data_IF_088245447737
#
_entry.id   IF_088245447737
#
_cell.length_a   1.000
_cell.length_b   1.000
_cell.length_c   1.000
_cell.angle_alpha   90.00
_cell.angle_beta   90.00
_cell.angle_gamma   90.00
#
_symmetry.space_group_name_H-M   'P 1'
#
loop_
_entity.id
_entity.type
_entity.pdbx_description
1 polymer ?
#
# COMPACT_ATOMS: atom_id res chain seq x y z
N UNK A 1 20.60 1.27 24.26
CA UNK A 1 19.13 0.61 24.55
C UNK A 1 19.27 -0.74 24.17
N UNK A 2 18.62 -1.65 24.97
CA UNK A 2 18.92 -3.03 25.07
C UNK A 2 17.76 -3.53 23.84
N UNK A 3 18.72 -4.57 22.99
CA UNK A 3 18.13 -4.84 22.13
C UNK A 3 17.36 -5.95 22.46
N UNK A 4 16.31 -6.54 23.01
CA UNK A 4 14.99 -7.49 23.56
C UNK A 4 14.25 -7.10 24.78
N UNK A 5 13.70 -5.67 24.97
CA UNK A 5 12.76 -5.11 26.06
C UNK A 5 11.65 -5.17 25.38
N UNK A 6 10.45 -5.98 26.01
CA UNK A 6 9.38 -5.67 25.33
C UNK A 6 8.58 -3.99 25.45
N UNK A 7 8.17 -3.18 24.10
CA UNK A 7 8.15 -1.61 24.21
C UNK A 7 7.02 -1.78 25.51
N UNK A 8 7.32 -1.18 26.15
CA UNK A 8 6.48 -0.61 27.21
C UNK A 8 5.48 0.77 26.81
N UNK A 9 4.11 0.36 26.90
CA UNK A 9 2.87 1.68 27.19
C UNK A 9 3.12 2.17 27.73
N UNK A 10 2.85 3.58 27.66
CA UNK A 10 2.93 4.80 28.73
C UNK A 10 1.75 5.25 29.24
N UNK A 11 0.39 4.54 28.59
CA UNK A 11 -0.71 5.33 28.77
C UNK A 11 -1.91 4.31 28.22
N UNK A 12 -3.48 4.71 28.49
CA UNK A 12 -4.05 3.82 27.90
C UNK A 12 -3.71 4.39 26.09
N UNK A 13 -4.18 3.15 25.13
CA UNK A 13 -4.41 3.00 24.12
C UNK A 13 -6.13 2.68 23.61
N UNK A 14 -6.35 3.69 22.55
CA UNK A 14 -7.49 2.83 21.56
C UNK A 14 -7.58 3.08 20.33
N UNK A 15 -8.50 2.46 19.59
CA UNK A 15 -8.68 2.27 18.16
C UNK A 15 -9.76 3.04 17.95
N UNK A 16 -9.06 4.55 17.02
CA UNK A 16 -10.53 5.31 16.39
C UNK A 16 -11.91 4.66 15.97
N UNK A 17 -11.49 3.15 15.32
CA UNK A 17 -12.88 2.38 14.45
C UNK A 17 -13.61 1.69 15.27
N UNK A 18 -13.31 0.95 16.43
CA UNK A 18 -13.38 0.17 17.96
C UNK A 18 -14.24 1.73 18.49
N UNK A 19 -14.05 2.61 18.85
CA UNK A 19 -14.26 3.69 19.51
C UNK A 19 -15.92 4.18 18.90
N UNK A 20 -15.46 4.14 17.26
CA UNK A 20 -17.40 4.32 16.55
C UNK A 20 -17.97 3.10 16.78
N UNK A 21 -17.43 1.81 16.60
CA UNK A 21 -18.70 0.77 17.13
C UNK A 21 -19.20 0.87 18.11
N UNK A 22 -18.26 1.11 19.43
CA UNK A 22 -18.88 1.35 20.72
C UNK A 22 -19.85 2.52 21.01
N UNK A 23 -19.22 2.99 20.52
CA UNK A 23 -20.50 4.40 20.41
C UNK A 23 -21.73 3.99 19.86
N UNK A 24 -21.88 3.04 18.73
CA UNK A 24 -23.17 2.79 17.98
C UNK A 24 -23.71 1.73 18.82
N UNK A 25 -22.95 0.46 19.62
CA UNK A 25 -23.59 -0.07 20.09
C UNK A 25 -24.07 0.43 21.59
N UNK A 26 -23.00 1.06 22.31
CA UNK A 26 -22.94 0.85 23.76
C UNK A 26 -23.35 2.72 24.41
N UNK A 27 -23.39 3.65 23.07
CA UNK A 27 -23.72 4.77 23.21
C UNK A 27 -22.25 5.47 23.94
N UNK A 28 -21.40 4.46 24.54
CA UNK A 28 -20.23 5.09 25.06
C UNK A 28 -18.55 4.56 24.84
N UNK A 29 -17.78 4.84 24.58
CA UNK A 29 -16.12 4.13 25.04
C UNK A 29 -15.76 3.24 25.31
N UNK A 30 -15.32 2.56 25.26
CA UNK A 30 -14.68 1.16 26.25
C UNK A 30 -13.39 1.10 25.97
N UNK A 31 -12.31 0.78 27.21
CA UNK A 31 -11.04 0.32 26.57
C UNK A 31 -11.01 -0.78 26.49
N UNK A 32 -10.79 -1.66 25.34
CA UNK A 32 -10.48 -2.27 25.05
C UNK A 32 -8.80 -3.12 25.82
N UNK A 33 -9.10 -4.52 26.21
CA UNK A 33 -8.26 -4.76 26.91
C UNK A 33 -7.18 -5.89 25.90
N UNK A 34 -7.56 -5.72 24.82
CA UNK A 34 -6.26 -6.27 23.71
C UNK A 34 -5.26 -4.56 23.07
N UNK A 35 -6.01 -3.88 23.35
CA UNK A 35 -5.44 -2.36 22.92
C UNK A 35 -4.19 -2.09 24.39
N UNK A 36 -4.66 -2.77 25.13
CA UNK A 36 -3.27 -2.36 26.29
C UNK A 36 -2.46 -3.22 26.38
N UNK A 37 -2.12 -4.63 26.05
CA UNK A 37 -1.25 -5.52 25.83
C UNK A 37 -0.05 -4.84 25.39
N UNK A 38 1.45 -4.80 25.95
CA UNK A 38 2.44 -4.67 25.54
C UNK A 38 3.14 -5.23 24.40
N UNK A 39 3.57 -3.99 23.51
CA UNK A 39 4.49 -4.55 22.39
C UNK A 39 3.66 -4.74 20.81
N UNK A 40 1.92 -4.48 21.35
CA UNK A 40 0.76 -4.61 20.82
C UNK A 40 0.77 -2.89 19.89
N UNK A 41 1.39 -2.51 19.15
CA UNK A 41 1.04 -1.07 18.48
C UNK A 41 -0.63 -1.05 17.30
N UNK A 42 -0.64 -1.90 17.05
CA UNK A 42 -2.26 -2.18 16.02
C UNK A 42 -3.25 -3.17 16.72
N UNK A 43 -4.49 -2.45 15.97
CA UNK A 43 -6.08 -3.39 16.79
C UNK A 43 -5.30 -4.19 15.68
N UNK A 44 -6.13 -5.44 16.67
CA UNK A 44 -6.30 -6.78 15.58
C UNK A 44 -7.23 -7.00 14.73
N UNK A 45 -8.36 -6.01 15.33
CA UNK A 45 -9.62 -6.21 14.18
C UNK A 45 -9.96 -5.41 12.98
N UNK A 46 -9.48 -3.94 13.41
CA UNK A 46 -9.46 -3.08 12.41
C UNK A 46 -8.27 -2.87 11.21
N UNK A 47 -6.56 -3.10 12.05
CA UNK A 47 -5.75 -2.88 11.58
C UNK A 47 -4.67 -1.60 11.74
N UNK A 48 -5.50 -0.50 12.55
CA UNK A 48 -5.42 0.78 12.53
C UNK A 48 -4.53 0.60 13.91
N UNK A 49 -3.46 1.82 13.68
CA UNK A 49 -2.26 2.34 14.72
C UNK A 49 -3.32 2.66 15.41
N UNK A 50 -2.96 2.22 17.27
CA UNK A 50 -2.91 2.65 18.12
C UNK A 50 -2.82 3.87 18.43
N UNK A 51 -4.04 4.95 19.14
CA UNK A 51 -3.80 5.91 19.73
C UNK A 51 -3.28 6.23 20.85
N UNK A 52 -2.69 7.01 21.64
CA UNK A 52 -2.34 7.12 22.96
C UNK A 52 -3.55 8.06 23.18
N UNK A 53 -4.48 7.89 24.55
CA UNK A 53 -5.48 8.56 25.31
C UNK A 53 -4.63 9.98 25.79
N UNK A 54 -4.97 11.50 25.93
CA UNK A 54 -4.31 12.40 25.73
C UNK A 54 -4.37 12.85 27.13
N UNK A 55 -5.35 12.34 28.12
CA UNK A 55 -5.47 12.51 29.83
C UNK A 55 -4.41 11.48 30.41
N UNK A 56 -3.61 12.07 31.01
CA UNK A 56 -2.89 11.11 32.27
C UNK A 56 -3.81 11.01 33.09
N UNK A 57 -4.05 9.39 33.91
CA UNK A 57 -4.08 8.93 34.61
C UNK A 57 -3.53 9.01 35.77
N UNK A 58 -3.84 10.05 36.39
CA UNK A 58 -2.43 9.85 37.45
C UNK A 58 -2.88 9.78 38.99
N UNK A 59 -4.65 9.60 38.88
CA UNK A 59 -5.70 9.47 40.01
C UNK A 59 -5.09 8.39 40.85
N UNK A 60 -5.04 7.91 41.96
CA UNK A 60 -5.50 6.66 42.79
C UNK A 60 -6.43 6.18 42.83
N UNK A 61 -7.83 7.07 43.20
CA UNK A 61 -8.97 7.55 43.57
C UNK A 61 -10.24 7.73 42.38
N UNK A 62 -9.50 8.48 41.78
CA UNK A 62 -11.14 9.50 40.88
C UNK A 62 -11.47 8.30 39.72
N UNK A 63 -12.44 8.28 39.46
CA UNK A 63 -12.78 7.46 37.64
C UNK A 63 -12.25 8.49 36.90
N UNK A 64 -11.61 7.83 36.35
CA UNK A 64 -11.04 8.47 34.81
C UNK A 64 -12.63 7.61 33.92
N UNK A 65 -13.05 8.25 33.48
CA UNK A 65 -13.86 8.14 32.26
C UNK A 65 -13.20 8.55 30.90
N UNK A 66 -13.50 7.29 30.09
CA UNK A 66 -13.16 7.33 28.93
C UNK A 66 -13.75 8.24 27.89
N UNK A 67 -13.51 9.39 27.77
CA UNK A 67 -14.73 10.05 26.85
C UNK A 67 -14.16 10.80 25.87
N UNK A 68 -14.97 10.79 24.83
CA UNK A 68 -15.08 10.73 23.38
C UNK A 68 -14.30 12.27 23.13
N UNK A 69 -14.65 13.17 23.90
CA UNK A 69 -14.36 14.34 23.39
C UNK A 69 -12.41 14.67 23.47
N UNK A 70 -11.65 13.79 24.23
CA UNK A 70 -10.40 13.88 24.22
C UNK A 70 -9.95 12.24 23.06
N UNK A 71 -10.48 12.11 22.49
CA UNK A 71 -10.12 11.41 20.91
C UNK A 71 -10.16 11.73 20.32
N UNK A 72 -9.18 11.75 19.59
CA UNK A 72 -9.46 11.86 17.92
C UNK A 72 -10.00 10.90 17.60
N UNK A 73 -10.88 10.65 16.59
CA UNK A 73 -11.85 9.86 16.05
C UNK A 73 -11.38 10.28 14.52
N UNK A 74 -10.65 11.44 13.80
CA UNK A 74 -9.94 11.62 12.62
C UNK A 74 -9.57 10.06 12.68
N UNK A 75 -9.51 9.06 11.03
CA UNK A 75 -8.88 8.42 10.37
C UNK A 75 -7.49 8.91 10.17
N UNK A 76 -6.51 8.00 10.56
CA UNK A 76 -5.36 8.03 9.88
C UNK A 76 -5.12 7.83 8.59
N UNK A 77 -5.69 6.67 8.56
CA UNK A 77 -6.04 6.65 6.68
C UNK A 77 -7.35 7.22 6.47
N UNK A 78 -7.79 8.24 6.25
CA UNK A 78 -8.81 8.74 5.27
C UNK A 78 -7.48 10.01 4.46
N UNK A 79 -6.39 9.01 3.71
CA UNK A 79 -6.67 9.74 2.63
C UNK A 79 -7.34 8.09 2.00
N UNK A 80 -8.18 7.70 1.24
CA UNK A 80 -8.92 6.98 0.16
C UNK A 80 -7.58 7.09 -0.46
N UNK A 81 -6.83 5.76 -0.25
CA UNK A 81 -5.66 5.65 -1.43
C UNK A 81 -5.97 5.23 -2.78
N UNK A 82 -7.57 5.55 -3.01
CA UNK A 82 -8.52 4.78 -3.60
C UNK A 82 -9.27 5.93 -4.15
N UNK A 83 -8.72 6.38 -5.16
CA UNK A 83 -9.52 7.41 -6.28
C UNK A 83 -10.35 6.47 -6.99
N UNK A 84 -11.67 6.07 -6.85
CA UNK A 84 -12.18 5.32 -7.70
C UNK A 84 -12.67 6.23 -8.34
N UNK A 85 -12.36 5.87 -10.38
CA UNK A 85 -12.88 6.99 -11.24
C UNK A 85 -13.29 5.59 -12.41
N UNK A 86 -14.33 6.51 -12.75
CA UNK A 86 -15.29 5.84 -13.53
C UNK A 86 -14.81 5.05 -15.10
N UNK A 87 -15.42 5.18 -16.14
CA UNK A 87 -14.75 5.10 -17.75
C UNK A 87 -14.20 5.96 -17.85
N UNK A 88 -13.41 6.27 -19.42
CA UNK A 88 -12.50 7.74 -19.42
C UNK A 88 -12.97 6.84 -20.96
N UNK A 89 -13.43 8.21 -22.01
CA UNK A 89 -12.85 8.61 -22.80
C UNK A 89 -11.50 9.14 -22.50
N UNK A 90 -10.35 8.88 -24.02
CA UNK A 90 -8.60 9.15 -23.88
C UNK A 90 -8.45 10.55 -23.14
N UNK A 91 -9.47 11.62 -23.22
CA UNK A 91 -8.99 12.56 -22.59
C UNK A 91 -9.75 12.78 -20.83
N UNK A 92 -10.38 12.10 -20.07
CA UNK A 92 -10.35 11.34 -18.86
C UNK A 92 -9.67 10.55 -18.52
N UNK A 93 -9.00 9.73 -19.06
CA UNK A 93 -7.54 8.90 -18.87
C UNK A 93 -6.08 9.85 -18.96
N UNK A 94 -6.00 11.01 -19.01
CA UNK A 94 -5.38 11.83 -18.95
C UNK A 94 -5.20 12.94 -18.00
N UNK A 95 -6.46 13.04 -17.43
CA UNK A 95 -6.73 13.53 -15.96
C UNK A 95 -6.94 12.86 -15.24
N UNK A 96 -7.18 11.44 -15.31
CA UNK A 96 -7.09 10.78 -14.19
C UNK A 96 -5.86 10.64 -13.17
N UNK A 97 -5.18 10.34 -15.10
CA UNK A 97 -3.53 9.92 -14.21
C UNK A 97 -2.50 11.36 -14.21
N UNK A 98 -2.64 12.28 -14.15
CA UNK A 98 -2.69 13.72 -14.08
C UNK A 98 -3.21 14.04 -12.04
N UNK A 99 -4.47 13.30 -11.69
CA UNK A 99 -4.69 13.38 -10.65
C UNK A 99 -4.31 12.27 -9.42
N UNK A 100 -4.31 10.80 -10.62
CA UNK A 100 -3.00 10.13 -9.45
C UNK A 100 -1.71 11.07 -9.16
N UNK A 101 -0.82 11.38 -9.88
CA UNK A 101 0.40 12.26 -10.35
C UNK A 101 0.01 13.47 -9.18
N UNK A 102 -0.84 13.69 -8.65
CA UNK A 102 -1.41 14.75 -7.83
C UNK A 102 -1.41 14.81 -6.62
N UNK A 103 -2.12 13.17 -6.25
CA UNK A 103 -2.60 12.77 -5.22
C UNK A 103 -1.70 12.44 -4.07
N UNK A 104 -0.15 12.36 -4.78
CA UNK A 104 0.76 11.73 -3.72
C UNK A 104 1.50 12.64 -3.48
N UNK A 105 2.00 12.82 -2.12
CA UNK A 105 2.68 13.94 -1.17
C UNK A 105 3.79 14.14 -1.92
N UNK A 106 4.19 15.60 -2.23
CA UNK A 106 5.82 15.75 -2.90
C UNK A 106 7.00 15.26 -2.95
N UNK A 107 7.00 15.19 -1.25
CA UNK A 107 8.16 13.99 -0.79
C UNK A 107 8.53 13.06 -1.73
N UNK A 108 7.04 11.96 -1.95
CA UNK A 108 7.36 10.65 -2.52
C UNK A 108 7.38 11.37 -4.14
N UNK A 109 7.05 11.86 -4.91
CA UNK A 109 7.51 12.16 -6.18
C UNK A 109 8.55 11.88 -6.73
N UNK A 110 9.61 11.92 -5.61
CA UNK A 110 11.21 12.05 -6.08
C UNK A 110 11.58 9.97 -6.13
N UNK A 111 11.56 9.90 -7.28
CA UNK A 111 11.46 8.58 -8.00
C UNK A 111 10.72 7.27 -7.74
N UNK A 112 9.16 8.52 -7.84
CA UNK A 112 8.32 7.58 -8.24
C UNK A 112 8.13 7.14 -9.94
N UNK A 113 7.30 5.83 -10.00
CA UNK A 113 7.42 5.59 -11.09
C UNK A 113 5.56 5.08 -11.50
N UNK A 114 5.65 5.18 -12.62
CA UNK A 114 4.22 4.74 -13.34
C UNK A 114 4.74 3.02 -13.38
N UNK A 115 4.05 2.05 -13.02
CA UNK A 115 4.28 0.92 -13.17
C UNK A 115 2.75 0.21 -13.75
N UNK A 116 2.56 -0.11 -15.53
CA UNK A 116 1.56 -0.30 -16.33
C UNK A 116 1.41 -1.58 -16.92
N UNK A 117 0.44 -1.98 -16.99
CA UNK A 117 0.37 -3.58 -17.63
C UNK A 117 0.60 -3.48 -19.77
N UNK A 118 1.12 -4.28 -19.82
CA UNK A 118 1.23 -4.01 -21.42
C UNK A 118 0.05 -3.91 -21.94
N UNK A 119 -1.14 -4.33 -22.23
CA UNK A 119 -2.15 -3.74 -23.13
C UNK A 119 -2.32 -2.18 -23.06
N UNK A 120 -2.17 -1.98 -21.63
CA UNK A 120 -2.44 -0.55 -20.75
C UNK A 120 -1.54 0.55 -21.54
N UNK A 121 0.11 -0.16 -21.61
CA UNK A 121 1.13 0.75 -22.10
C UNK A 121 0.62 1.06 -23.67
N UNK A 122 -0.13 0.10 -24.85
CA UNK A 122 -0.18 0.32 -26.05
C UNK A 122 -1.64 1.09 -26.28
N UNK A 123 -2.29 1.75 -25.34
CA UNK A 123 -3.20 2.09 -25.25
C UNK A 123 -2.79 3.77 -24.68
N UNK A 124 -2.39 4.07 -23.49
CA UNK A 124 -1.31 5.10 -23.32
C UNK A 124 -0.15 5.76 -24.62
N UNK A 125 0.24 4.77 -24.98
CA UNK A 125 1.22 5.40 -25.92
C UNK A 125 1.00 5.94 -27.68
N UNK A 126 -0.47 5.46 -27.80
CA UNK A 126 -1.42 6.22 -28.91
C UNK A 126 -1.94 7.48 -28.83
N UNK A 127 -2.05 8.22 -27.25
CA UNK A 127 -2.47 9.25 -26.97
C UNK A 127 -1.83 10.19 -27.07
N UNK A 128 -2.65 11.14 -27.55
CA UNK A 128 -2.38 12.47 -28.61
C UNK A 128 -2.53 13.43 -28.16
N UNK A 129 -2.54 15.05 -27.57
CA UNK A 129 -2.75 16.22 -27.77
C UNK A 129 -3.74 16.48 -29.19
N UNK A 130 -4.95 17.53 -29.10
CA UNK A 130 -5.18 18.23 -30.37
C UNK A 130 -4.39 18.75 -31.03
N UNK A 131 -3.01 18.83 -31.10
CA UNK A 131 -1.90 19.47 -31.89
C UNK A 131 -1.09 17.99 -32.80
N UNK A 132 -1.50 17.31 -32.20
CA UNK A 132 -1.14 16.08 -32.73
C UNK A 132 0.27 15.61 -32.12
N UNK A 133 0.91 15.99 -30.90
CA UNK A 133 1.91 15.65 -30.19
C UNK A 133 1.66 14.71 -29.37
N UNK A 134 2.67 13.49 -29.00
CA UNK A 134 2.08 12.17 -28.12
C UNK A 134 2.41 12.90 -26.62
N UNK A 135 2.03 12.72 -25.63
CA UNK A 135 2.20 12.66 -24.75
C UNK A 135 3.83 11.72 -24.15
N UNK A 136 3.35 10.75 -24.18
CA UNK A 136 5.11 9.20 -24.16
C UNK A 136 5.91 10.09 -25.24
N UNK A 137 6.94 10.43 -23.95
CA UNK A 137 7.97 10.28 -25.12
C UNK A 137 8.99 9.38 -24.58
N UNK A 138 10.37 8.91 -25.88
CA UNK A 138 11.37 8.05 -25.52
C UNK A 138 12.21 8.68 -25.13
N UNK A 139 12.63 8.61 -24.28
CA UNK A 139 14.17 8.81 -23.57
C UNK A 139 15.22 8.11 -23.56
N UNK A 140 16.47 8.44 -23.95
CA UNK A 140 17.67 7.56 -23.51
C UNK A 140 18.46 7.99 -22.47
N UNK A 141 18.05 7.28 -21.04
CA UNK A 141 18.92 7.58 -20.14
C UNK A 141 19.86 6.83 -19.75
N UNK A 142 21.10 6.97 -19.83
CA UNK A 142 22.03 5.73 -19.43
C UNK A 142 21.95 4.79 -20.15
N UNK A 143 21.62 4.65 -21.95
CA UNK A 143 21.82 4.08 -22.48
C UNK A 143 20.82 2.65 -22.86
N UNK A 144 20.06 3.03 -21.85
CA UNK A 144 18.70 2.66 -21.90
C UNK A 144 17.16 2.88 -22.21
N UNK A 145 16.16 2.21 -23.29
CA UNK A 145 15.40 3.13 -23.73
C UNK A 145 14.36 3.24 -22.58
N UNK A 146 13.89 4.90 -21.77
CA UNK A 146 13.29 4.57 -21.35
C UNK A 146 11.79 5.61 -21.77
N UNK A 147 11.02 5.17 -21.15
CA UNK A 147 9.53 5.56 -21.27
C UNK A 147 9.32 6.49 -20.29
N UNK A 148 9.22 7.87 -21.09
CA UNK A 148 8.80 8.73 -19.61
C UNK A 148 7.33 9.10 -20.38
N UNK A 149 6.50 9.41 -19.39
CA UNK A 149 4.90 9.85 -19.22
C UNK A 149 4.96 10.93 -18.21
N UNK A 150 4.38 12.05 -18.55
CA UNK A 150 3.99 13.36 -17.69
C UNK A 150 5.43 13.89 -16.89
N UNK A 151 6.65 13.57 -17.56
CA UNK A 151 7.81 13.55 -16.83
C UNK A 151 8.77 12.78 -15.98
N UNK A 152 7.80 11.76 -15.81
CA UNK A 152 7.72 10.80 -15.06
C UNK A 152 8.18 9.47 -15.34
N UNK A 153 8.88 8.46 -15.06
CA UNK A 153 9.42 7.52 -15.15
C UNK A 153 7.88 6.20 -15.62
N UNK A 154 8.01 5.40 -16.85
CA UNK A 154 7.17 4.54 -16.88
C UNK A 154 7.89 3.02 -16.67
N UNK A 155 7.79 2.19 -16.31
CA UNK A 155 7.88 0.83 -15.83
C UNK A 155 6.38 0.16 -16.56
N UNK A 156 7.11 -0.64 -17.22
CA UNK A 156 6.09 -2.11 -17.95
C UNK A 156 6.05 -3.64 -17.44
N UNK A 157 5.05 -3.69 -17.17
CA UNK A 157 5.17 -4.96 -16.57
C UNK A 157 3.46 -6.21 -16.76
N UNK A 158 4.00 -7.82 -16.81
CA UNK A 158 2.71 -8.37 -17.34
C UNK A 158 2.09 -8.93 -15.78
N UNK A 159 2.33 -8.48 -14.59
CA UNK A 159 1.79 -8.91 -13.41
C UNK A 159 0.66 -7.84 -13.18
N UNK A 160 0.66 -7.25 -14.28
CA UNK A 160 -0.79 -6.11 -13.33
C UNK A 160 -1.99 -6.47 -14.32
N UNK A 161 -3.15 -6.17 -14.02
CA UNK A 161 -4.26 -6.74 -15.57
C UNK A 161 -4.47 -6.03 -16.16
N UNK A 162 -4.88 -6.21 -17.19
CA UNK A 162 -5.00 -5.15 -18.90
C UNK A 162 -5.77 -4.29 -18.92
N UNK A 163 -6.67 -4.11 -17.39
CA UNK A 163 -7.43 -2.62 -17.88
C UNK A 163 -8.59 -2.46 -19.18
N UNK A 164 -8.90 -4.25 -19.55
CA UNK A 164 -10.34 -4.02 -20.16
C UNK A 164 -11.30 -3.92 -19.98
N UNK A 165 -11.28 -4.96 -18.65
CA UNK A 165 -12.84 -4.99 -18.05
C UNK A 165 -12.69 -3.58 -17.02
N UNK A 166 -14.34 -4.04 -16.21
CA UNK A 166 -14.35 -3.05 -15.31
C UNK A 166 -14.14 -3.76 -13.99
N UNK A 167 -13.09 -3.22 -12.60
CA UNK A 167 -13.46 -3.52 -11.70
C UNK A 167 -11.27 -3.44 -11.67
N UNK A 168 -10.97 -3.87 -13.06
CA UNK A 168 -9.58 -4.21 -13.30
C UNK A 168 -8.30 -3.01 -12.93
N UNK A 169 -7.12 -3.59 -12.36
CA UNK A 169 -6.06 -2.48 -11.73
C UNK A 169 -5.37 -2.34 -12.71
N UNK A 170 -4.92 -1.40 -13.78
CA UNK A 170 -3.99 -1.86 -15.01
C UNK A 170 -2.80 -1.12 -14.90
N UNK A 171 -2.99 0.37 -13.53
CA UNK A 171 -1.93 0.84 -13.78
C UNK A 171 -1.52 1.21 -11.80
N UNK A 172 -0.26 0.99 -11.41
CA UNK A 172 -0.20 1.72 -10.13
C UNK A 172 1.24 2.77 -10.22
N UNK A 173 0.78 3.97 -9.64
CA UNK A 173 1.69 5.34 -9.59
C UNK A 173 2.73 5.26 -8.01
N UNK A 174 3.64 5.60 -8.13
CA UNK A 174 4.67 6.21 -6.73
C UNK A 174 5.63 4.96 -6.40
N UNK A 175 6.26 6.12 -5.36
CA UNK A 175 7.65 5.15 -5.22
C UNK A 175 7.76 4.20 -4.27
N UNK A 176 7.48 2.64 -4.94
CA UNK A 176 7.47 1.62 -4.33
C UNK A 176 8.71 1.46 -3.04
N UNK A 177 9.72 1.63 -3.21
CA UNK A 177 10.95 2.05 -2.14
C UNK A 177 10.17 2.56 -0.84
N UNK A 178 9.18 3.82 -0.95
CA UNK A 178 8.83 4.26 0.47
C UNK A 178 7.68 3.61 0.14
N UNK A 179 6.68 2.64 -0.44
CA UNK A 179 5.61 2.62 -0.45
C UNK A 179 5.60 1.00 0.46
N UNK A 180 6.44 0.00 -0.60
CA UNK A 180 6.17 -1.24 -0.54
C UNK A 180 7.58 -2.10 0.93
N UNK A 181 6.91 -2.80 1.76
CA UNK A 181 8.31 -3.65 2.58
C UNK A 181 8.74 -4.94 1.88
N UNK A 182 9.38 -5.61 1.47
CA UNK A 182 9.77 -7.11 1.11
C UNK A 182 10.47 -7.53 2.66
N UNK A 183 9.95 -8.69 2.93
CA UNK A 183 10.85 -10.06 4.19
C UNK A 183 11.06 -10.76 3.60
N UNK A 184 12.15 -10.85 3.85
CA UNK A 184 12.69 -11.85 3.34
C UNK A 184 12.92 -13.19 4.80
N UNK A 185 11.89 -14.24 5.11
CA UNK A 185 12.22 -15.15 5.95
C UNK A 185 13.31 -15.73 5.88
N UNK A 186 13.34 -16.50 4.36
CA UNK A 186 14.13 -17.82 4.11
C UNK A 186 14.54 -17.20 2.56
N UNK A 187 16.18 -16.55 2.70
CA UNK A 187 17.09 -16.70 1.61
C UNK A 187 16.83 -17.53 0.26
N UNK A 188 16.84 -17.68 -1.07
CA UNK A 188 16.72 -18.78 -2.03
C UNK A 188 17.66 -19.72 -1.63
N UNK A 189 17.55 -21.21 -0.96
CA UNK A 189 18.52 -22.24 -1.30
C UNK A 189 18.18 -23.40 -2.21
N UNK A 190 19.03 -23.64 -3.02
CA UNK A 190 19.15 -24.64 -4.05
C UNK A 190 19.53 -26.31 -3.66
N UNK A 191 18.66 -26.87 -3.20
CA UNK A 191 18.59 -28.45 -2.34
C UNK A 191 18.74 -29.20 -3.35
N UNK A 192 19.82 -30.17 -3.79
CA UNK A 192 19.87 -31.29 -4.62
C UNK A 192 18.62 -32.45 -3.94
N UNK A 193 17.65 -32.58 -4.62
CA UNK A 193 16.57 -33.57 -4.18
C UNK A 193 17.05 -34.94 -5.32
N UNK A 194 17.79 -36.11 -4.17
CA UNK A 194 18.06 -37.63 -4.58
C UNK A 194 17.11 -38.25 -3.97
N UNK A 195 16.32 -38.61 -4.99
CA UNK A 195 14.73 -39.48 -4.12
C UNK A 195 15.28 -41.18 -5.14
N UNK A 196 15.05 -41.97 -4.62
CA UNK A 196 14.92 -43.27 -5.22
C UNK A 196 14.03 -43.29 -6.53
N UNK A 197 12.75 -42.36 -6.77
CA UNK A 197 12.14 -42.41 -7.92
C UNK A 197 13.19 -41.65 -8.91
N UNK A 198 13.33 -40.19 -8.54
CA UNK A 198 14.67 -40.18 -9.52
C UNK A 198 16.04 -40.59 -10.11
N UNK A 199 16.40 -41.33 -9.56
CA UNK A 199 17.59 -41.97 -9.55
C UNK A 199 17.42 -43.10 -10.55
N UNK A 200 15.74 -44.17 -10.36
CA UNK A 200 15.66 -45.12 -11.41
C UNK A 200 15.16 -44.03 -12.48
N UNK A 201 14.70 -43.02 -12.77
CA UNK A 201 14.29 -42.37 -14.04
C UNK A 201 15.63 -41.60 -14.48
N UNK A 202 17.19 -41.43 -14.22
CA UNK A 202 18.88 -41.32 -14.09
C UNK A 202 18.58 -39.58 -14.31
N UNK A 203 17.57 -38.96 -13.55
CA UNK A 203 17.34 -37.85 -13.27
C UNK A 203 18.03 -36.77 -11.68
N UNK A 204 18.48 -35.70 -11.89
CA UNK A 204 18.63 -34.88 -10.83
C UNK A 204 17.49 -34.09 -10.47
N UNK A 205 16.77 -33.68 -9.83
CA UNK A 205 16.22 -32.69 -9.26
C UNK A 205 17.10 -31.41 -8.44
N UNK A 206 16.73 -30.17 -9.14
CA UNK A 206 17.02 -28.85 -7.85
C UNK A 206 15.82 -28.35 -7.64
N UNK A 207 15.72 -28.21 -6.35
CA UNK A 207 14.67 -27.41 -5.70
C UNK A 207 15.17 -26.38 -5.54
N UNK A 208 14.79 -25.05 -5.66
CA UNK A 208 15.12 -23.93 -5.13
C UNK A 208 13.49 -23.15 -4.36
N UNK A 209 13.93 -23.38 -3.09
CA UNK A 209 12.97 -23.05 -1.96
C UNK A 209 13.69 -21.10 -1.33
N UNK A 210 12.39 -20.42 -1.09
CA UNK A 210 12.34 -19.16 -0.80
C UNK A 210 11.13 -18.77 -0.18
N UNK A 211 11.32 -17.98 1.14
CA UNK A 211 10.08 -17.80 2.21
C UNK A 211 10.18 -16.25 1.65
N UNK A 212 9.69 -15.94 0.91
CA UNK A 212 9.63 -13.74 1.50
C UNK A 212 8.04 -13.50 1.68
N UNK A 213 7.63 -12.48 2.39
CA UNK A 213 6.09 -11.36 2.52
C UNK A 213 6.46 -10.57 1.84
N UNK A 214 5.87 -9.53 1.46
CA UNK A 214 5.52 -8.26 1.72
C UNK A 214 4.15 -7.70 1.64
N UNK A 215 4.14 -6.62 1.87
CA UNK A 215 3.47 -5.60 2.20
C UNK A 215 3.69 -3.97 2.05
N UNK A 216 2.55 -3.66 2.00
CA UNK A 216 2.68 -1.83 1.50
C UNK A 216 2.30 -1.01 3.41
N UNK A 217 3.15 -0.66 3.11
CA UNK A 217 3.44 -0.18 4.82
C UNK A 217 3.31 1.17 4.62
N UNK A 218 3.87 1.85 3.59
CA UNK A 218 3.49 3.34 3.45
C UNK A 218 2.36 4.01 2.11
N UNK A 219 0.90 3.39 2.66
CA UNK A 219 -0.26 3.86 1.20
C UNK A 219 -0.08 4.89 1.18
N UNK A 220 0.23 5.99 1.36
CA UNK A 220 0.54 7.99 1.04
C UNK A 220 1.82 7.72 -0.45
N UNK A 221 2.52 6.51 -0.30
CA UNK A 221 3.39 6.85 -1.60
C UNK A 221 2.74 6.43 -2.80
N UNK A 222 2.06 5.69 -2.75
CA UNK A 222 1.42 4.58 -3.98
C UNK A 222 -0.28 5.00 -4.30
N UNK A 223 -0.80 5.51 -5.34
CA UNK A 223 -1.60 5.56 -6.10
C UNK A 223 -2.19 4.37 -7.03
N UNK A 224 -3.53 3.99 -7.18
CA UNK A 224 -3.47 3.00 -8.14
C UNK A 224 -4.88 3.62 -8.96
N UNK A 225 -5.10 3.24 -9.92
CA UNK A 225 -6.07 3.59 -10.98
C UNK A 225 -6.84 2.02 -11.38
N UNK A 226 -8.45 2.14 -10.77
CA UNK A 226 -9.55 1.24 -10.70
C UNK A 226 -10.46 1.51 -12.01
N UNK A 227 -10.30 1.01 -13.12
CA UNK A 227 -11.55 0.92 -13.83
C UNK A 227 -12.95 1.38 -13.48
N UNK A 228 -13.81 1.76 -12.85
CA UNK A 228 -14.95 1.72 -12.68
C UNK A 228 -15.64 1.82 -13.78
N UNK A 229 -17.17 1.60 -13.55
CA UNK A 229 -18.41 1.90 -14.60
C UNK A 229 -18.86 3.52 -14.56
N UNK A 230 -18.97 4.14 -15.01
CA UNK A 230 -20.01 5.19 -14.90
C UNK A 230 -19.94 5.76 -13.57
#
# INVERSE_FOLDING_TARGET
>A
MIAGSICRKSGIYYCAECTKSDVEQFGEPYIHREHQLQGIDYCPYHEVQLRKYPVETTSRIEYIRFELKNMNLSSIYKADPFAETSIVTDEELLDKMLDMATSIHPEYLQGSAFIVSRPFFNRLAKLKDGAGHFYMQNGIVNGRVSYTFLGLELIVTDSLEAGDAIGQVPCVFGNIEAGYAVMIKKGPELITVQDSEQALRGSIGFLLEAYMDGAVFNPQALAKLVITSD
#
